data_IF_918235476563
#
_entry.id   IF_918235476563
#
_cell.length_a   1.000
_cell.length_b   1.000
_cell.length_c   1.000
_cell.angle_alpha   90.00
_cell.angle_beta   90.00
_cell.angle_gamma   90.00
#
_symmetry.space_group_name_H-M   'P 1'
#
loop_
_entity.id
_entity.type
_entity.pdbx_description
1 polymer ?
#
# COMPACT_ATOMS: atom_id res chain seq x y z
N UNK A 1 -27.91 12.25 30.04
CA UNK A 1 -27.13 13.26 29.35
C UNK A 1 -26.70 13.25 28.02
N UNK A 2 -27.83 12.66 26.68
CA UNK A 2 -27.28 12.70 25.48
C UNK A 2 -26.24 13.58 24.93
N UNK A 3 -25.38 13.10 24.44
CA UNK A 3 -24.29 14.14 23.60
C UNK A 3 -23.47 15.46 24.03
N UNK A 4 -22.84 15.08 25.09
CA UNK A 4 -21.75 15.69 26.19
C UNK A 4 -20.29 15.56 24.78
N UNK A 5 -20.78 16.53 23.45
CA UNK A 5 -19.54 17.10 22.60
C UNK A 5 -18.34 16.98 23.67
N UNK A 6 -17.07 16.28 22.98
CA UNK A 6 -16.01 16.84 23.29
C UNK A 6 -15.02 16.52 24.88
N UNK A 7 -16.00 15.66 25.39
CA UNK A 7 -15.45 15.36 27.22
C UNK A 7 -14.25 14.75 27.33
N UNK A 8 -13.22 15.12 27.78
CA UNK A 8 -12.68 14.14 28.25
C UNK A 8 -12.60 12.65 28.57
N UNK A 9 -13.45 12.23 28.61
CA UNK A 9 -13.65 10.70 28.69
C UNK A 9 -13.91 10.01 27.29
N UNK A 10 -14.10 11.20 25.94
CA UNK A 10 -14.07 10.39 24.53
C UNK A 10 -12.56 10.56 24.18
N UNK A 11 -11.62 10.64 25.00
CA UNK A 11 -10.24 10.52 24.78
C UNK A 11 -9.46 9.14 24.42
N UNK A 12 -9.19 8.85 23.20
CA UNK A 12 -8.77 7.40 23.10
C UNK A 12 -9.44 6.26 22.72
N UNK A 13 -11.31 7.04 22.32
CA UNK A 13 -12.21 5.96 22.02
C UNK A 13 -11.98 5.36 21.07
N UNK A 14 -11.62 5.82 20.07
CA UNK A 14 -11.58 5.41 18.26
C UNK A 14 -10.05 3.89 18.60
N UNK A 15 -8.67 4.54 19.08
CA UNK A 15 -8.08 3.56 19.16
C UNK A 15 -8.13 2.51 19.80
N UNK A 16 -8.92 2.32 21.05
CA UNK A 16 -9.48 1.12 21.78
C UNK A 16 -10.41 0.51 20.96
N UNK A 17 -10.98 0.97 20.38
CA UNK A 17 -12.04 0.36 19.91
C UNK A 17 -11.38 0.01 18.56
N UNK A 18 -10.83 0.13 17.95
CA UNK A 18 -10.07 -0.51 16.50
C UNK A 18 -9.09 -1.85 17.05
N UNK A 19 -9.32 -2.97 16.46
CA UNK A 19 -8.19 -3.89 16.70
C UNK A 19 -7.35 -3.56 16.48
N UNK A 20 -6.27 -3.87 16.90
CA UNK A 20 -4.68 -3.91 16.49
C UNK A 20 -4.53 -4.77 15.82
N UNK A 21 -3.75 -4.51 14.17
CA UNK A 21 -3.63 -5.12 13.36
C UNK A 21 -2.45 -5.40 13.43
N UNK A 22 -1.29 -6.73 13.42
CA UNK A 22 0.06 -6.57 13.12
C UNK A 22 0.86 -6.28 12.27
N UNK A 23 1.86 -5.81 12.05
CA UNK A 23 2.22 -5.71 10.43
C UNK A 23 2.68 -6.73 9.57
N UNK A 24 2.25 -6.90 8.65
CA UNK A 24 2.19 -8.14 7.70
C UNK A 24 2.47 -7.43 6.54
N UNK A 25 2.86 -8.76 5.58
CA UNK A 25 3.46 -8.94 4.51
C UNK A 25 4.65 -8.10 3.76
N UNK A 26 4.28 -7.06 2.82
CA UNK A 26 5.71 -6.14 2.85
C UNK A 26 6.32 -5.33 3.77
N UNK A 27 5.59 -5.18 4.86
CA UNK A 27 6.00 -4.10 5.55
C UNK A 27 6.40 -4.69 7.07
N UNK A 28 6.38 -6.36 7.14
CA UNK A 28 6.72 -7.18 8.17
C UNK A 28 8.27 -7.52 8.31
N UNK A 29 8.89 -7.24 7.10
CA UNK A 29 10.70 -7.00 6.97
C UNK A 29 10.95 -5.97 6.18
N UNK A 30 12.33 -5.86 6.97
CA UNK A 30 13.24 -4.53 7.03
C UNK A 30 12.97 -4.26 5.30
N UNK A 31 13.14 -2.73 4.85
CA UNK A 31 13.02 -3.05 3.05
C UNK A 31 14.42 -3.02 2.87
N UNK A 32 14.73 -3.43 1.44
CA UNK A 32 16.07 -2.90 0.89
C UNK A 32 16.83 -1.85 0.88
N UNK A 33 17.87 -1.89 0.70
CA UNK A 33 18.59 -0.22 0.24
C UNK A 33 18.07 0.29 -0.85
N UNK A 34 18.44 1.56 -0.99
CA UNK A 34 17.77 1.93 -1.92
C UNK A 34 18.38 1.88 -3.59
N UNK A 35 19.36 1.35 -3.58
CA UNK A 35 20.38 1.01 -5.27
C UNK A 35 19.47 -0.72 -4.88
N UNK A 36 19.76 -1.23 -4.02
CA UNK A 36 19.05 -2.71 -4.29
C UNK A 36 17.63 -2.92 -4.49
N UNK A 37 16.50 -1.88 -4.06
CA UNK A 37 15.82 -1.65 -4.01
C UNK A 37 14.77 -1.16 -5.30
N UNK A 38 15.68 0.33 -5.81
CA UNK A 38 15.80 0.60 -7.23
C UNK A 38 16.22 -0.01 -8.71
N UNK A 39 16.97 -0.94 -8.45
CA UNK A 39 17.24 -2.32 -9.52
C UNK A 39 16.78 -2.85 -9.70
N UNK A 40 15.64 -3.75 -8.50
CA UNK A 40 15.03 -5.01 -8.56
C UNK A 40 13.64 -4.19 -8.89
N UNK A 41 13.03 -2.77 -8.72
CA UNK A 41 12.34 -2.14 -9.49
C UNK A 41 12.26 -1.64 -10.74
N UNK A 42 13.47 -1.36 -11.27
CA UNK A 42 13.91 -1.13 -12.60
C UNK A 42 14.00 -2.58 -13.41
N UNK A 43 14.31 -3.89 -12.87
CA UNK A 43 14.20 -5.04 -13.69
C UNK A 43 12.19 -5.61 -13.97
N UNK A 44 11.61 -5.35 -12.58
CA UNK A 44 10.64 -5.34 -12.80
C UNK A 44 9.50 -4.79 -13.47
N UNK A 45 9.80 -3.64 -13.79
CA UNK A 45 8.69 -2.46 -14.54
C UNK A 45 9.29 -2.32 -16.10
N UNK A 46 10.58 -1.95 -16.25
CA UNK A 46 11.29 -1.80 -17.65
C UNK A 46 11.41 -3.17 -18.41
N UNK A 47 12.10 -4.02 -17.87
CA UNK A 47 12.70 -5.00 -18.17
C UNK A 47 11.63 -6.33 -18.34
N UNK A 48 10.77 -6.41 -17.24
CA UNK A 48 9.17 -7.32 -17.33
C UNK A 48 8.37 -6.72 -17.36
N UNK A 49 8.49 -5.27 -18.33
CA UNK A 49 7.34 -4.63 -18.63
C UNK A 49 6.07 -4.81 -17.59
N UNK A 50 6.25 -4.78 -16.24
CA UNK A 50 4.78 -4.71 -15.62
C UNK A 50 4.88 -3.91 -15.15
N UNK A 51 3.33 -2.82 -15.14
CA UNK A 51 3.07 -2.01 -14.38
C UNK A 51 3.07 -1.61 -12.59
N UNK A 52 3.45 -0.59 -12.68
CA UNK A 52 3.73 0.12 -11.18
C UNK A 52 2.47 0.16 -10.29
N UNK A 53 2.26 -0.65 -9.53
CA UNK A 53 1.24 0.09 -8.17
C UNK A 53 0.43 -1.23 -8.53
N UNK A 54 -0.83 -1.39 -8.00
CA UNK A 54 -1.66 -2.15 -8.00
C UNK A 54 -2.03 -3.46 -9.33
N UNK A 55 -1.56 -4.73 -9.30
CA UNK A 55 -2.11 -4.89 -10.64
C UNK A 55 -3.22 -5.21 -11.55
N UNK A 56 -4.63 -4.89 -10.14
CA UNK A 56 -5.59 -4.99 -10.91
C UNK A 56 -6.52 -3.59 -10.62
N UNK A 57 -5.85 -2.36 -11.13
CA UNK A 57 -6.27 -0.74 -11.39
C UNK A 57 -6.39 -1.13 -12.74
N UNK A 58 -7.33 0.34 -12.95
CA UNK A 58 -7.47 0.58 -14.41
C UNK A 58 -6.32 0.81 -14.92
N UNK A 59 -5.33 1.38 -14.39
CA UNK A 59 -4.37 1.88 -15.25
C UNK A 59 -3.28 1.02 -15.51
N UNK A 60 -3.16 0.19 -14.38
CA UNK A 60 -2.68 -1.80 -14.93
C UNK A 60 -2.96 -2.40 -16.00
N UNK A 61 -4.56 -2.14 -16.25
CA UNK A 61 -5.49 -2.86 -17.20
C UNK A 61 -5.13 -2.34 -18.55
N UNK A 62 -4.93 -1.20 -18.28
CA UNK A 62 -4.35 -0.30 -19.47
C UNK A 62 -3.15 -0.22 -19.90
N UNK A 63 -2.35 -0.36 -19.22
CA UNK A 63 -0.70 -0.75 -19.56
C UNK A 63 -0.83 -2.20 -20.10
N UNK A 64 -1.17 -3.03 -19.22
CA UNK A 64 -1.09 -4.40 -20.01
C UNK A 64 -1.74 -4.55 -21.13
N UNK A 65 -2.94 -3.87 -21.76
CA UNK A 65 -3.47 -3.76 -23.00
C UNK A 65 -2.69 -3.61 -23.88
N UNK A 66 -1.65 -2.38 -23.69
CA UNK A 66 -1.04 -1.35 -24.46
C UNK A 66 0.66 -1.81 -24.93
N UNK A 67 0.98 -3.31 -23.57
CA UNK A 67 1.87 -4.37 -24.11
C UNK A 67 1.59 -4.93 -24.84
N UNK A 68 0.01 -5.63 -25.25
CA UNK A 68 0.07 -6.86 -25.95
C UNK A 68 -0.41 -6.35 -28.06
N UNK A 69 -0.20 -5.00 -27.88
CA UNK A 69 -0.21 -4.29 -29.01
C UNK A 69 0.86 -4.10 -29.68
N UNK A 70 2.06 -4.87 -29.66
CA UNK A 70 3.20 -4.63 -29.85
C UNK A 70 4.08 -5.92 -30.02
#
# INVERSE_FOLDING_TARGET
MPGSHGSLTKAGKVRQLTPKVPRTGVNSRSKRIPRIRNQVLYQKRVVRHRYAGQANSINAQKHNRRQQQH
#
